data_IF_438108819722
#
_entry.id   IF_438108819722
#
_cell.length_a   1.000
_cell.length_b   1.000
_cell.length_c   1.000
_cell.angle_alpha   90.00
_cell.angle_beta   90.00
_cell.angle_gamma   90.00
#
_symmetry.space_group_name_H-M   'P 1'
#
loop_
_entity.id
_entity.type
_entity.pdbx_description
1 polymer ?
#
# COMPACT_ATOMS: atom_id res chain seq x y z
N UNK A 1 -33.38 -14.21 10.16
CA UNK A 1 -32.73 -13.74 8.32
C UNK A 1 -32.45 -12.47 8.49
N UNK A 2 -32.95 -11.50 8.83
CA UNK A 2 -33.33 -10.14 8.18
C UNK A 2 -32.17 -8.99 8.92
N UNK A 3 -32.19 -9.58 10.42
CA UNK A 3 -31.17 -9.17 11.07
C UNK A 3 -29.84 -9.46 10.42
N UNK A 4 -29.54 -10.88 10.12
CA UNK A 4 -28.21 -11.30 9.84
C UNK A 4 -27.81 -10.30 8.62
N UNK A 5 -28.99 -10.43 7.58
CA UNK A 5 -28.78 -9.31 6.31
C UNK A 5 -27.87 -7.60 6.63
N UNK A 6 -28.72 -7.47 7.50
CA UNK A 6 -28.87 -6.26 8.49
C UNK A 6 -27.45 -6.33 8.80
N UNK A 7 -26.95 -6.85 9.42
CA UNK A 7 -25.65 -6.97 10.30
C UNK A 7 -24.45 -7.55 9.46
N UNK A 8 -24.23 -8.07 8.67
CA UNK A 8 -23.03 -8.83 8.06
C UNK A 8 -23.18 -9.30 6.34
N UNK A 9 -23.87 -8.18 5.55
CA UNK A 9 -24.01 -8.12 4.35
C UNK A 9 -23.24 -8.62 3.07
N UNK A 10 -21.93 -9.29 4.02
CA UNK A 10 -20.94 -10.38 3.26
C UNK A 10 -20.18 -11.14 3.85
N UNK A 11 -19.72 -12.27 3.52
CA UNK A 11 -18.79 -12.86 3.89
C UNK A 11 -18.05 -13.30 3.09
N UNK A 12 -16.49 -13.93 3.22
CA UNK A 12 -15.30 -14.25 2.69
C UNK A 12 -15.02 -15.90 2.93
N UNK A 13 -14.79 -16.42 1.86
CA UNK A 13 -15.08 -18.06 2.00
C UNK A 13 -13.15 -18.55 1.46
N UNK A 14 -12.78 -19.32 1.36
CA UNK A 14 -11.54 -19.96 0.55
C UNK A 14 -12.08 -20.51 -0.87
N UNK A 15 -11.83 -20.18 -1.59
CA UNK A 15 -12.26 -20.35 -3.17
C UNK A 15 -10.83 -21.53 -3.56
N UNK A 16 -10.02 -21.03 -3.51
CA UNK A 16 -9.05 -22.39 -3.63
C UNK A 16 -7.55 -21.85 -3.00
N UNK A 17 -7.51 -22.87 -2.88
CA UNK A 17 -5.99 -23.12 -1.86
C UNK A 17 -4.92 -23.81 -2.60
N UNK A 18 -4.80 -24.02 -4.19
CA UNK A 18 -4.01 -23.68 -4.87
C UNK A 18 -3.75 -23.38 -6.42
N UNK A 19 -4.55 -21.44 -6.31
CA UNK A 19 -4.43 -20.89 -7.06
C UNK A 19 -2.54 -21.01 -7.55
N UNK A 20 -3.10 -21.23 -9.30
CA UNK A 20 -1.63 -21.26 -9.92
C UNK A 20 -0.74 -19.81 -9.98
N UNK A 21 0.84 -20.31 -9.95
CA UNK A 21 1.65 -19.11 -9.49
C UNK A 21 1.65 -18.03 -10.81
N UNK A 22 1.32 -18.41 -12.10
CA UNK A 22 1.50 -18.02 -13.44
C UNK A 22 0.31 -17.28 -13.54
N UNK A 23 -0.72 -17.21 -12.48
CA UNK A 23 -1.70 -16.18 -13.07
C UNK A 23 -1.38 -14.89 -11.67
N UNK A 24 -0.29 -14.98 -11.09
CA UNK A 24 -0.11 -14.08 -10.14
C UNK A 24 1.28 -13.24 -10.42
N UNK A 25 1.62 -11.95 -10.34
CA UNK A 25 2.58 -11.07 -10.65
C UNK A 25 3.83 -11.58 -9.55
N UNK A 26 4.99 -11.95 -9.90
CA UNK A 26 5.68 -11.97 -8.94
C UNK A 26 5.97 -10.74 -7.68
N UNK A 27 5.66 -10.77 -6.48
CA UNK A 27 5.75 -8.97 -5.67
C UNK A 27 7.31 -8.78 -6.24
N UNK A 28 6.33 -7.54 -5.99
CA UNK A 28 7.44 -6.02 -5.94
C UNK A 28 8.75 -6.43 -4.54
N UNK A 29 10.10 -6.39 -5.05
CA UNK A 29 11.26 -6.09 -4.11
C UNK A 29 11.79 -5.01 -4.00
N UNK A 30 11.64 -4.55 -3.54
CA UNK A 30 12.76 -3.42 -3.09
C UNK A 30 14.06 -3.17 -2.07
N UNK A 31 14.69 -2.55 -2.69
CA UNK A 31 16.43 -2.59 -2.00
C UNK A 31 16.72 -1.30 -1.73
N UNK A 32 16.99 -1.27 -0.39
CA UNK A 32 17.20 -0.34 0.30
C UNK A 32 18.79 -0.26 1.02
N UNK A 33 20.19 0.48 0.54
CA UNK A 33 21.02 0.98 1.56
C UNK A 33 21.08 1.45 2.59
N UNK A 34 20.96 1.13 3.24
CA UNK A 34 20.93 1.32 4.98
C UNK A 34 22.03 2.99 4.97
N UNK A 35 23.23 3.04 4.36
CA UNK A 35 23.84 4.05 3.96
C UNK A 35 23.17 4.67 2.50
N UNK A 36 22.67 5.71 3.04
CA UNK A 36 22.13 6.86 1.94
C UNK A 36 22.74 7.60 1.08
N UNK A 37 23.77 8.37 1.96
CA UNK A 37 24.16 9.19 1.32
C UNK A 37 25.87 9.11 1.22
N UNK A 38 26.59 9.32 -0.25
CA UNK A 38 28.18 9.69 -0.68
C UNK A 38 28.53 10.69 0.54
N UNK A 39 29.01 10.70 1.26
CA UNK A 39 29.80 11.70 2.52
C UNK A 39 30.52 12.68 1.04
N UNK A 40 31.43 12.24 0.88
CA UNK A 40 32.52 12.74 -0.32
C UNK A 40 31.97 13.56 -1.66
N UNK A 41 31.03 12.69 -2.04
CA UNK A 41 30.05 13.21 -3.40
C UNK A 41 29.08 14.44 -2.56
N UNK A 42 28.94 14.39 -1.23
CA UNK A 42 27.97 15.44 -0.54
C UNK A 42 28.61 16.47 -0.82
N UNK A 43 29.95 16.65 0.27
CA UNK A 43 30.94 17.53 0.28
C UNK A 43 30.52 18.36 -0.97
N UNK A 44 31.37 17.53 -2.03
CA UNK A 44 31.78 17.98 -3.22
C UNK A 44 30.55 19.40 -3.94
N UNK A 45 29.44 18.08 -3.83
CA UNK A 45 27.86 19.34 -4.61
C UNK A 45 27.58 20.18 -3.65
N UNK A 46 27.91 20.32 -2.40
CA UNK A 46 27.50 22.03 -1.98
C UNK A 46 28.36 22.87 -2.24
N UNK A 47 29.98 21.84 -1.83
CA UNK A 47 31.53 23.31 -2.32
C UNK A 47 30.77 23.63 -3.60
N UNK A 48 30.88 23.16 -4.70
CA UNK A 48 30.31 23.55 -5.79
C UNK A 48 29.47 24.49 -6.18
N UNK A 49 28.09 24.50 -5.29
CA UNK A 49 27.12 25.02 -5.41
C UNK A 49 26.91 26.51 -4.30
N UNK A 50 27.61 26.72 -3.05
CA UNK A 50 27.62 27.29 -1.93
C UNK A 50 28.79 28.31 -2.04
N UNK A 51 28.66 29.68 -2.47
CA UNK A 51 29.98 30.33 -1.96
C UNK A 51 30.43 30.84 -0.60
N UNK A 52 29.80 30.15 0.42
CA UNK A 52 29.62 30.73 1.55
C UNK A 52 30.63 29.93 2.39
N UNK A 53 31.18 30.43 3.55
CA UNK A 53 31.91 29.55 4.49
C UNK A 53 31.16 29.08 5.46
N UNK A 54 31.21 27.81 5.48
CA UNK A 54 30.79 26.97 6.36
C UNK A 54 31.73 26.32 7.02
N UNK A 55 31.33 25.45 8.10
CA UNK A 55 32.44 24.20 8.87
C UNK A 55 31.69 23.08 8.09
N UNK A 56 32.85 22.02 8.45
CA UNK A 56 32.47 20.72 7.55
C UNK A 56 31.68 20.02 8.64
N UNK A 57 31.94 20.15 9.91
CA UNK A 57 30.65 19.68 10.96
C UNK A 57 29.70 20.39 10.69
N UNK A 58 28.76 21.45 10.25
CA UNK A 58 27.55 21.62 9.86
C UNK A 58 27.22 21.08 8.70
N UNK A 59 27.51 20.74 7.83
CA UNK A 59 27.26 20.01 6.48
C UNK A 59 27.22 18.51 6.71
N UNK A 60 28.11 17.90 7.52
CA UNK A 60 27.89 16.48 8.29
C UNK A 60 26.87 16.05 9.28
N UNK A 61 26.17 17.26 9.78
CA UNK A 61 25.40 17.00 10.75
C UNK A 61 24.14 17.21 9.96
N UNK A 62 24.11 18.23 8.81
CA UNK A 62 23.06 17.66 7.89
C UNK A 62 23.01 16.55 7.45
N UNK A 63 23.75 15.92 6.84
CA UNK A 63 23.86 14.85 6.11
C UNK A 63 23.42 13.65 7.37
N UNK A 64 23.67 13.65 8.34
CA UNK A 64 23.12 12.95 9.01
C UNK A 64 21.66 12.71 9.68
N UNK A 65 21.32 14.37 9.50
CA UNK A 65 19.74 14.63 9.66
C UNK A 65 18.59 13.98 8.33
N UNK A 66 19.54 14.33 7.19
CA UNK A 66 19.32 13.70 5.81
C UNK A 66 18.88 11.94 5.53
N UNK A 67 20.11 11.71 6.27
CA UNK A 67 19.80 10.10 6.81
C UNK A 67 18.64 10.00 7.29
N UNK A 68 18.61 10.87 8.47
CA UNK A 68 17.54 10.01 9.33
C UNK A 68 15.83 10.61 9.31
N UNK A 69 15.78 11.21 7.59
CA UNK A 69 14.94 11.66 7.30
C UNK A 69 13.85 10.62 6.46
N UNK A 70 13.48 9.71 7.36
CA UNK A 70 12.62 8.95 7.32
C UNK A 70 11.39 9.10 7.78
N UNK A 71 9.82 8.55 7.56
CA UNK A 71 9.14 8.18 8.57
C UNK A 71 9.53 6.91 9.47
N UNK A 72 8.79 6.08 10.38
CA UNK A 72 8.84 7.00 10.88
C UNK A 72 9.28 7.22 12.31
N UNK A 73 10.55 7.72 11.61
CA UNK A 73 11.86 8.26 12.68
C UNK A 73 12.47 9.97 12.39
N UNK A 74 11.44 10.34 12.09
CA UNK A 74 11.95 12.07 12.05
C UNK A 74 12.33 12.63 13.26
N UNK A 75 11.73 12.32 14.11
CA UNK A 75 12.57 12.57 15.37
C UNK A 75 13.78 12.59 15.90
N UNK A 76 14.47 11.44 15.12
CA UNK A 76 15.68 11.63 15.29
C UNK A 76 16.63 12.31 14.84
N UNK A 77 15.97 13.46 13.73
CA UNK A 77 16.63 14.22 13.34
C UNK A 77 16.90 15.56 14.53
N UNK A 78 16.08 15.71 15.03
CA UNK A 78 15.86 16.78 15.84
C UNK A 78 17.73 16.82 16.42
N UNK A 79 18.16 15.64 17.29
CA UNK A 79 19.54 15.80 17.54
C UNK A 79 20.38 16.55 17.10
N UNK A 80 20.32 16.16 15.46
CA UNK A 80 21.23 16.84 14.56
C UNK A 80 20.83 18.47 14.95
N UNK A 81 19.78 18.63 14.30
CA UNK A 81 19.25 20.05 13.92
C UNK A 81 19.45 20.59 15.32
N UNK A 82 19.45 20.55 16.51
CA UNK A 82 19.59 21.32 17.99
C UNK A 82 20.88 21.24 17.46
N UNK A 83 21.83 20.42 17.58
CA UNK A 83 23.28 20.70 17.60
C UNK A 83 24.52 21.31 16.60
N UNK A 84 23.63 22.47 16.34
CA UNK A 84 24.18 23.79 15.46
C UNK A 84 24.61 23.39 14.19
N UNK A 85 23.23 23.50 13.35
CA UNK A 85 22.66 23.59 12.18
C UNK A 85 21.68 24.61 12.08
N UNK A 86 21.18 24.85 13.09
CA UNK A 86 19.86 26.27 12.90
C UNK A 86 19.97 27.24 12.20
N UNK A 87 21.55 28.18 12.26
CA UNK A 87 21.83 28.54 11.05
C UNK A 87 22.46 28.49 9.87
N UNK A 88 22.67 27.28 9.50
CA UNK A 88 23.20 26.66 8.31
C UNK A 88 21.92 26.01 7.32
N UNK A 89 20.90 26.02 7.92
CA UNK A 89 19.81 25.57 6.97
C UNK A 89 19.05 26.87 5.94
N UNK A 90 19.14 27.84 6.29
CA UNK A 90 18.92 29.21 5.92
C UNK A 90 20.03 29.28 4.85
N UNK A 91 21.20 29.16 4.66
CA UNK A 91 22.27 29.14 3.39
C UNK A 91 21.93 27.76 2.86
N UNK A 92 20.88 26.48 2.75
CA UNK A 92 21.17 25.64 1.97
C UNK A 92 19.60 25.80 1.10
N UNK A 93 18.68 26.74 1.24
CA UNK A 93 17.59 27.42 1.12
C UNK A 93 17.61 26.83 -0.72
N UNK A 94 18.47 27.41 -1.30
CA UNK A 94 18.51 27.15 -2.84
C UNK A 94 18.84 26.22 -3.27
N UNK A 95 19.25 24.77 -2.55
CA UNK A 95 19.42 23.69 -3.30
C UNK A 95 18.06 22.65 -3.25
N UNK A 96 17.78 21.93 -4.06
CA UNK A 96 16.45 21.33 -4.00
C UNK A 96 17.40 19.64 -3.57
N UNK A 97 16.43 19.38 -2.31
CA UNK A 97 16.80 17.99 -1.74
C UNK A 97 16.24 17.38 -2.65
N UNK A 98 15.64 17.15 -3.03
CA UNK A 98 15.43 16.00 -4.43
C UNK A 98 16.58 15.86 -4.98
N UNK A 99 17.05 16.54 -6.05
CA UNK A 99 17.90 16.38 -6.92
C UNK A 99 19.49 16.09 -6.16
N UNK A 100 19.25 16.93 -5.05
CA UNK A 100 20.61 16.42 -4.14
C UNK A 100 20.63 15.12 -3.67
N UNK A 101 20.01 14.77 -3.03
CA UNK A 101 19.72 13.41 -2.79
C UNK A 101 19.80 12.34 -3.75
N UNK A 102 19.59 12.44 -5.08
CA UNK A 102 19.44 11.48 -6.06
C UNK A 102 21.17 11.77 -6.65
N UNK A 103 21.62 12.72 -6.29
CA UNK A 103 22.92 12.75 -6.94
C UNK A 103 23.79 12.58 -5.72
N UNK A 104 23.39 11.70 -4.24
CA UNK A 104 24.44 11.79 -3.01
C UNK A 104 23.95 10.23 -2.56
N UNK A 105 23.34 9.56 -3.49
CA UNK A 105 22.66 8.38 -3.06
C UNK A 105 23.62 7.03 -3.75
N UNK A 106 23.88 5.87 -3.38
CA UNK A 106 24.78 4.90 -3.81
C UNK A 106 24.06 4.61 -5.05
N UNK A 107 24.97 4.48 -6.17
CA UNK A 107 24.10 4.10 -7.68
C UNK A 107 24.06 2.79 -7.95
N UNK A 108 22.94 2.53 -8.75
CA UNK A 108 22.89 0.39 -9.04
C UNK A 108 24.19 0.05 -9.20
N UNK A 109 25.54 0.39 -9.51
CA UNK A 109 26.73 -0.53 -9.66
C UNK A 109 27.70 -0.62 -8.33
N UNK A 110 26.99 0.56 -7.44
CA UNK A 110 27.43 0.29 -6.28
C UNK A 110 27.40 -0.62 -4.97
N UNK A 111 25.73 -0.81 -5.63
CA UNK A 111 24.50 -1.46 -4.87
C UNK A 111 25.21 -2.95 -5.11
N UNK A 112 24.89 -3.36 -6.80
CA UNK A 112 24.30 -4.45 -6.96
C UNK A 112 26.16 -5.05 -7.61
N UNK A 113 26.10 -6.57 -6.76
CA UNK A 113 27.00 -6.92 -7.62
C UNK A 113 26.67 -7.99 -8.78
N UNK A 114 25.51 -8.56 -8.76
CA UNK A 114 25.13 -9.89 -9.60
C UNK A 114 23.96 -9.96 -8.85
N UNK A 115 22.87 -10.30 -10.37
CA UNK A 115 21.24 -10.36 -10.32
C UNK A 115 21.02 -11.72 -11.22
N UNK A 116 20.40 -12.31 -10.16
CA UNK A 116 19.46 -13.60 -11.19
C UNK A 116 17.87 -13.56 -11.10
N UNK A 117 17.03 -13.76 -12.47
CA UNK A 117 16.17 -14.24 -12.15
C UNK A 117 15.66 -15.43 -12.76
N UNK A 118 14.65 -16.23 -12.33
CA UNK A 118 14.28 -17.25 -12.85
C UNK A 118 15.86 -18.56 -13.46
N UNK A 119 16.51 -18.56 -12.31
CA UNK A 119 17.99 -19.19 -12.82
C UNK A 119 18.84 -18.27 -13.77
N UNK A 120 18.28 -17.61 -14.45
CA UNK A 120 19.26 -16.59 -15.59
C UNK A 120 20.12 -15.44 -15.07
N UNK A 121 21.28 -15.11 -15.50
CA UNK A 121 21.79 -14.13 -15.26
C UNK A 121 21.20 -12.85 -16.23
N UNK A 122 21.28 -11.73 -14.90
CA UNK A 122 20.51 -10.51 -15.79
C UNK A 122 21.52 -9.04 -14.89
N UNK A 123 21.73 -8.24 -15.85
CA UNK A 123 22.15 -7.16 -15.57
C UNK A 123 21.09 -6.17 -14.28
N UNK A 124 21.86 -5.79 -13.15
CA UNK A 124 20.95 -5.57 -12.21
C UNK A 124 20.03 -4.26 -12.74
N UNK A 125 20.72 -3.55 -12.89
CA UNK A 125 20.78 -1.72 -13.48
C UNK A 125 19.43 -1.86 -14.80
N UNK A 126 19.32 -3.02 -15.24
CA UNK A 126 17.96 -3.36 -16.09
C UNK A 126 16.75 -4.08 -15.47
N UNK A 127 17.06 -4.71 -14.54
CA UNK A 127 16.18 -5.47 -13.73
C UNK A 127 15.18 -4.45 -12.91
N UNK A 128 16.33 -3.89 -12.14
CA UNK A 128 15.75 -2.46 -10.68
C UNK A 128 16.06 -1.24 -11.47
N UNK A 129 15.25 -0.69 -10.82
CA UNK A 129 14.88 0.60 -11.37
C UNK A 129 14.26 1.73 -10.15
N UNK A 130 14.81 2.97 -9.77
CA UNK A 130 14.66 3.59 -8.88
C UNK A 130 13.40 3.96 -8.63
N UNK A 131 13.28 3.62 -7.34
CA UNK A 131 11.72 3.73 -6.14
C UNK A 131 11.76 4.60 -5.39
N UNK A 132 10.78 5.56 -5.02
CA UNK A 132 10.37 6.33 -4.44
C UNK A 132 9.54 6.04 -2.81
N UNK A 133 9.73 6.02 -1.24
CA UNK A 133 9.18 5.60 -0.78
C UNK A 133 9.48 5.96 0.67
N UNK A 134 8.56 5.79 1.54
CA UNK A 134 9.11 6.54 2.92
C UNK A 134 10.00 6.26 3.43
N UNK A 135 11.34 5.21 2.90
CA UNK A 135 12.58 5.19 3.33
C UNK A 135 13.45 6.08 2.71
N UNK A 136 12.86 6.78 1.62
CA UNK A 136 13.96 7.69 0.37
C UNK A 136 14.07 6.78 -0.81
N UNK A 137 14.96 7.21 -0.98
CA UNK A 137 15.38 6.58 -2.23
C UNK A 137 15.68 5.35 -2.64
N UNK A 138 15.02 4.29 -3.18
CA UNK A 138 15.78 2.82 -3.19
C UNK A 138 15.49 2.40 -4.70
N UNK A 139 16.01 0.79 -4.54
CA UNK A 139 15.72 0.48 -5.82
C UNK A 139 14.68 -0.87 -5.81
N UNK A 140 13.86 -0.66 -6.43
CA UNK A 140 12.76 -1.98 -7.02
C UNK A 140 12.69 -2.61 -8.13
N UNK A 141 12.70 -3.49 -7.78
CA UNK A 141 12.30 -4.82 -8.73
C UNK A 141 10.73 -5.24 -9.26
N UNK A 142 10.23 -5.27 -10.49
CA UNK A 142 8.78 -5.45 -10.46
C UNK A 142 7.71 -4.72 -9.81
N UNK A 143 8.15 -3.44 -9.67
CA UNK A 143 7.09 -2.64 -9.49
C UNK A 143 6.39 -1.34 -10.20
N UNK A 144 5.30 -1.06 -9.97
CA UNK A 144 4.33 -0.40 -10.61
C UNK A 144 4.49 1.48 -10.43
N UNK A 145 5.23 1.29 -8.92
CA UNK A 145 5.02 2.73 -8.30
C UNK A 145 6.72 3.32 -8.80
N UNK A 146 7.53 2.28 -9.08
CA UNK A 146 8.51 2.97 -9.57
C UNK A 146 8.79 3.75 -10.34
N UNK A 147 9.93 4.99 -10.49
CA UNK A 147 9.73 5.92 -11.35
C UNK A 147 9.88 5.53 -12.96
N UNK A 148 10.39 4.94 -13.20
CA UNK A 148 10.54 3.94 -14.56
C UNK A 148 8.96 3.21 -14.88
N UNK A 149 8.63 3.21 -14.50
CA UNK A 149 7.01 2.27 -14.89
C UNK A 149 5.97 3.39 -14.19
N UNK A 150 6.07 4.53 -13.63
CA UNK A 150 5.00 5.82 -12.73
C UNK A 150 3.97 6.03 -14.21
N UNK A 151 4.51 5.91 -15.56
CA UNK A 151 3.36 6.13 -16.47
C UNK A 151 3.02 5.26 -16.86
N UNK A 152 2.98 3.51 -16.70
CA UNK A 152 2.01 2.54 -16.50
C UNK A 152 0.51 2.65 -16.28
N UNK A 153 0.44 1.87 -16.64
CA UNK A 153 -1.46 1.62 -16.14
C UNK A 153 -1.54 1.26 -14.61
N UNK A 154 -1.83 1.03 -13.62
CA UNK A 154 -2.04 0.72 -12.61
C UNK A 154 -3.49 -0.03 -12.82
N UNK A 155 -2.65 -1.71 -12.35
CA UNK A 155 -4.22 -2.90 -12.46
C UNK A 155 -4.96 -2.60 -11.59
N UNK A 156 -6.52 -2.83 -11.92
CA UNK A 156 -7.18 -3.18 -11.11
C UNK A 156 -7.71 -4.39 -10.73
N UNK A 157 -7.39 -5.45 -10.94
CA UNK A 157 -7.52 -6.47 -10.61
C UNK A 157 -6.21 -7.53 -11.14
N UNK A 158 -6.27 -8.43 -10.37
CA UNK A 158 -5.26 -9.79 -10.82
C UNK A 158 -6.10 -10.40 -12.25
N UNK A 159 -7.37 -10.16 -12.57
CA UNK A 159 -8.10 -10.75 -13.99
C UNK A 159 -8.36 -9.91 -14.76
N UNK A 160 -7.48 -8.71 -14.68
CA UNK A 160 -7.52 -7.36 -15.42
C UNK A 160 -6.14 -6.98 -15.78
N UNK A 161 -5.14 -7.90 -14.95
CA UNK A 161 -3.77 -7.47 -15.58
C UNK A 161 -3.32 -7.75 -17.12
N UNK A 162 -3.07 -7.12 -18.01
CA UNK A 162 -3.04 -6.80 -18.93
C UNK A 162 -2.63 -8.28 -20.21
N UNK A 163 -1.70 -8.88 -18.96
CA UNK A 163 -1.01 -10.41 -19.69
C UNK A 163 -2.36 -11.19 -20.50
N UNK A 164 -3.74 -11.09 -20.34
CA UNK A 164 -4.60 -11.94 -20.71
C UNK A 164 -5.23 -11.38 -21.88
N UNK A 165 -5.00 -9.76 -22.40
CA UNK A 165 -5.65 -9.61 -23.43
C UNK A 165 -4.41 -8.87 -24.31
N UNK A 166 -3.75 -9.96 -25.48
CA UNK A 166 -2.81 -9.52 -26.52
C UNK A 166 -3.53 -8.43 -27.19
N UNK A 167 -3.53 -7.27 -26.86
CA UNK A 167 -4.06 -5.72 -27.21
C UNK A 167 -2.56 -5.00 -27.52
N UNK A 168 -1.90 -4.91 -28.73
CA UNK A 168 -1.58 -3.70 -29.29
C UNK A 168 -0.98 -2.48 -28.47
N UNK A 169 -0.61 -2.68 -27.24
CA UNK A 169 -0.02 -1.59 -26.88
C UNK A 169 1.65 -2.34 -26.98
N UNK A 170 2.45 -1.49 -27.13
CA UNK A 170 3.97 -1.83 -27.42
C UNK A 170 4.77 -1.20 -26.31
N UNK A 171 4.32 -0.87 -25.37
CA UNK A 171 5.32 -1.03 -24.54
C UNK A 171 5.14 -1.95 -23.09
N UNK A 172 6.34 -2.53 -23.52
CA UNK A 172 7.49 -4.00 -22.88
C UNK A 172 7.99 -3.79 -21.39
N UNK A 173 8.05 -2.35 -21.24
CA UNK A 173 8.81 -1.67 -19.70
C UNK A 173 7.14 -2.19 -18.51
N UNK A 174 6.16 -1.98 -19.42
CA UNK A 174 4.90 -2.23 -18.42
C UNK A 174 4.49 -3.35 -18.41
N UNK A 175 4.99 -4.59 -18.81
CA UNK A 175 5.02 -5.68 -18.32
C UNK A 175 5.53 -6.57 -17.12
N UNK A 176 4.67 -7.52 -15.87
CA UNK A 176 4.78 -7.53 -15.14
C UNK A 176 5.37 -8.99 -14.51
N UNK A 177 6.53 -9.51 -14.07
CA UNK A 177 7.14 -10.45 -14.03
C UNK A 177 6.44 -11.15 -13.56
N UNK A 178 6.75 -12.58 -13.73
CA UNK A 178 5.71 -13.56 -13.02
C UNK A 178 6.40 -15.33 -13.23
N UNK A 179 6.38 -15.82 -12.23
CA UNK A 179 7.28 -17.00 -12.26
C UNK A 179 6.44 -18.15 -12.08
N UNK A 180 6.41 -19.35 -12.26
CA UNK A 180 5.74 -20.82 -11.90
C UNK A 180 6.12 -21.62 -10.97
N UNK A 181 7.15 -21.36 -10.77
CA UNK A 181 8.10 -22.70 -9.99
C UNK A 181 7.86 -21.72 -8.17
N UNK A 182 7.66 -22.95 -7.34
CA UNK A 182 8.45 -22.37 -6.06
C UNK A 182 9.73 -23.33 -5.02
N UNK A 183 10.41 -22.83 -4.50
CA UNK A 183 11.65 -23.41 -3.41
C UNK A 183 12.67 -22.46 -4.26
N UNK A 184 13.97 -22.39 -3.33
CA UNK A 184 15.25 -21.85 -3.42
C UNK A 184 15.88 -21.72 -5.08
N UNK A 185 15.99 -20.37 -5.47
CA UNK A 185 16.74 -20.23 -6.71
C UNK A 185 15.92 -19.68 -7.97
N UNK A 186 14.52 -20.30 -7.40
CA UNK A 186 13.04 -20.23 -8.60
C UNK A 186 12.86 -18.32 -9.07
N UNK A 187 13.18 -17.69 -8.13
CA UNK A 187 12.71 -16.87 -7.76
C UNK A 187 13.76 -15.94 -8.23
N UNK A 188 14.05 -14.74 -7.42
CA UNK A 188 14.82 -13.52 -7.27
C UNK A 188 15.89 -13.72 -6.73
N UNK A 189 17.44 -13.28 -6.97
CA UNK A 189 18.49 -14.04 -6.52
C UNK A 189 19.37 -12.39 -6.39
N UNK A 190 20.00 -11.94 -5.60
CA UNK A 190 20.20 -10.77 -5.24
C UNK A 190 21.98 -10.69 -4.62
N UNK A 191 22.86 -10.38 -5.52
CA UNK A 191 24.43 -10.30 -4.63
C UNK A 191 24.64 -8.85 -4.27
N UNK A 192 24.79 -8.28 -3.41
CA UNK A 192 25.35 -6.97 -2.74
C UNK A 192 26.85 -6.64 -2.77
N UNK A 193 26.92 -5.74 -3.51
CA UNK A 193 28.51 -5.10 -3.18
C UNK A 193 28.38 -4.38 -1.69
N UNK A 194 29.62 -4.53 -1.17
CA UNK A 194 30.10 -3.86 0.52
C UNK A 194 29.96 -1.94 -0.33
N UNK A 195 29.64 -1.21 0.72
CA UNK A 195 29.68 0.08 0.14
C UNK A 195 30.80 0.35 0.75
N UNK A 196 31.39 1.55 0.25
CA UNK A 196 33.08 2.33 0.29
C UNK A 196 32.85 2.71 1.61
N UNK A 197 33.71 2.93 3.15
CA UNK A 197 34.62 3.08 3.97
C UNK A 197 34.23 4.55 4.11
N UNK A 198 35.22 4.73 2.75
CA UNK A 198 35.41 6.40 2.76
C UNK A 198 34.25 7.10 2.27
N UNK A 199 33.10 6.56 1.89
CA UNK A 199 32.07 7.35 1.64
C UNK A 199 30.86 7.13 2.71
N UNK A 200 31.30 6.79 3.65
CA UNK A 200 30.30 6.82 4.82
C UNK A 200 30.33 7.81 5.61
N UNK A 201 28.79 8.42 6.11
CA UNK A 201 29.25 9.20 7.16
C UNK A 201 30.11 9.24 8.14
N UNK A 202 29.64 10.51 9.35
CA UNK A 202 31.06 10.53 10.24
C UNK A 202 29.46 10.10 11.15
N UNK A 203 30.71 9.08 12.22
CA UNK A 203 29.64 8.28 13.16
C UNK A 203 28.09 7.89 12.53
N UNK A 204 28.60 7.26 11.46
CA UNK A 204 27.71 6.32 10.79
C UNK A 204 26.97 4.81 11.50
N UNK A 205 28.02 4.56 12.32
CA UNK A 205 28.31 2.92 13.03
C UNK A 205 26.93 3.23 14.06
N UNK A 206 26.90 4.49 15.02
CA UNK A 206 25.62 4.97 15.93
C UNK A 206 24.46 5.11 14.70
N UNK A 207 24.08 5.81 13.61
CA UNK A 207 23.18 6.21 13.19
C UNK A 207 22.79 5.11 12.57
N UNK A 208 23.25 4.44 11.55
CA UNK A 208 22.86 2.79 10.28
C UNK A 208 23.17 1.65 10.79
N UNK A 209 24.62 1.70 11.74
CA UNK A 209 24.96 0.21 12.25
C UNK A 209 26.42 0.10 11.48
N UNK A 210 26.59 -0.95 11.11
CA UNK A 210 27.28 -1.87 10.51
C UNK A 210 26.29 -1.48 9.13
N UNK A 211 27.18 -1.54 7.69
CA UNK A 211 26.77 -1.32 6.62
C UNK A 211 26.03 -3.01 6.08
N UNK A 212 24.90 -2.82 5.40
CA UNK A 212 23.50 -3.49 5.52
C UNK A 212 22.65 -3.12 4.59
N UNK A 213 22.07 -4.03 3.88
CA UNK A 213 21.17 -3.39 2.98
C UNK A 213 19.29 -4.33 3.22
N UNK A 214 18.68 -3.38 3.15
CA UNK A 214 17.41 -4.12 3.35
C UNK A 214 16.23 -4.14 2.60
N UNK A 215 15.49 -5.44 2.69
CA UNK A 215 15.06 -5.72 1.30
C UNK A 215 13.25 -6.29 1.94
N UNK A 216 13.12 -5.11 0.89
CA UNK A 216 11.49 -5.23 1.51
C UNK A 216 10.29 -5.77 0.12
N UNK A 217 9.58 -7.23 0.55
CA UNK A 217 8.49 -7.85 -0.27
C UNK A 217 7.12 -6.89 0.12
N UNK A 218 6.76 -6.45 -1.36
CA UNK A 218 5.41 -6.08 -1.50
C UNK A 218 4.01 -6.35 -2.58
N UNK A 219 3.25 -5.55 -2.25
CA UNK A 219 2.28 -5.90 -3.86
C UNK A 219 2.72 -4.73 -5.05
N UNK A 220 2.81 -5.05 -6.07
CA UNK A 220 3.23 -4.24 -7.58
C UNK A 220 2.31 -2.90 -7.33
N UNK A 221 1.49 -2.51 -7.17
CA UNK A 221 0.73 -1.74 -6.83
C UNK A 221 0.99 -0.45 -5.53
N UNK A 222 1.50 -1.19 -4.97
CA UNK A 222 1.30 -0.38 -3.44
C UNK A 222 3.12 0.43 -3.27
N UNK A 223 3.20 0.88 -2.31
CA UNK A 223 4.00 1.45 -2.22
C UNK A 223 5.16 0.97 -1.11
N UNK A 224 6.53 0.52 -1.32
CA UNK A 224 6.95 0.14 0.04
C UNK A 224 7.37 1.29 1.32
N UNK A 225 6.69 0.30 2.56
CA UNK A 225 6.48 0.62 3.78
C UNK A 225 7.69 0.77 4.59
N UNK A 226 7.77 1.82 4.65
CA UNK A 226 9.07 2.22 5.37
C UNK A 226 9.36 1.38 7.31
N UNK A 227 10.66 1.09 7.56
CA UNK A 227 10.62 0.43 8.81
C UNK A 227 10.03 -1.46 8.57
N UNK A 228 9.36 -1.80 7.54
CA UNK A 228 9.59 -3.30 6.76
C UNK A 228 10.39 -3.39 6.28
N UNK A 229 10.26 -4.94 6.56
CA UNK A 229 11.56 -5.52 5.46
C UNK A 229 12.39 -6.37 5.93
N UNK A 230 13.07 -7.08 5.51
CA UNK A 230 14.27 -7.80 6.24
C UNK A 230 15.82 -7.42 5.91
N UNK A 231 16.70 -7.21 6.98
CA UNK A 231 18.11 -6.68 6.85
C UNK A 231 18.72 -7.62 6.55
N UNK A 232 19.73 -7.85 5.12
CA UNK A 232 21.07 -8.45 4.93
C UNK A 232 22.19 -7.97 5.70
N UNK A 233 22.33 -9.09 6.53
CA UNK A 233 23.74 -8.60 7.12
C UNK A 233 24.84 -9.38 6.27
N UNK A 234 25.87 -8.92 6.60
CA UNK A 234 27.09 -8.76 5.76
C UNK A 234 28.18 -10.04 6.34
N UNK A 235 27.64 -11.08 6.82
CA UNK A 235 27.97 -12.91 6.95
C UNK A 235 28.49 -13.36 5.68
N UNK A 236 30.02 -12.97 5.74
CA UNK A 236 29.76 -13.98 4.62
C UNK A 236 30.00 -15.20 4.35
N UNK A 237 29.44 -16.24 3.09
CA UNK A 237 28.95 -17.14 3.05
C UNK A 237 27.63 -17.43 3.33
N UNK A 238 27.04 -16.71 4.02
CA UNK A 238 25.54 -16.29 4.41
C UNK A 238 24.34 -16.33 3.32
N UNK A 239 23.76 -16.59 3.07
CA UNK A 239 22.33 -16.15 2.05
C UNK A 239 21.15 -16.19 3.01
N UNK A 240 20.40 -14.73 2.89
CA UNK A 240 18.77 -14.43 3.08
C UNK A 240 17.60 -15.08 2.45
N UNK A 241 17.04 -16.46 3.08
CA UNK A 241 15.83 -16.71 1.97
C UNK A 241 14.48 -16.42 2.56
N UNK A 242 13.97 -15.45 1.67
CA UNK A 242 13.07 -14.74 1.91
C UNK A 242 11.75 -15.78 1.03
N UNK A 243 10.58 -16.36 1.96
CA UNK A 243 10.23 -17.09 1.42
C UNK A 243 8.44 -16.61 1.62
N UNK A 244 7.90 -16.56 0.47
CA UNK A 244 6.75 -15.65 -0.14
C UNK A 244 5.56 -16.91 -0.02
N UNK A 245 4.47 -16.53 0.82
CA UNK A 245 3.74 -16.96 1.20
C UNK A 245 2.28 -15.96 0.01
N UNK A 246 1.45 -15.72 -1.20
CA UNK A 246 0.66 -15.24 -1.30
C UNK A 246 -0.56 -15.54 -1.55
N UNK A 247 -1.17 -14.47 -0.83
CA UNK A 247 -2.60 -14.57 -0.49
C UNK A 247 -3.53 -13.67 -0.85
N UNK A 248 -4.36 -14.20 -1.75
CA UNK A 248 -5.58 -12.88 -3.03
C UNK A 248 -6.83 -12.83 -2.18
N UNK A 249 -7.22 -11.22 -2.00
CA UNK A 249 -8.75 -11.74 -1.85
C UNK A 249 -9.12 -10.74 -2.82
N UNK A 250 -10.28 -11.72 -3.91
CA UNK A 250 -11.06 -11.24 -4.76
C UNK A 250 -12.67 -11.32 -4.17
N UNK A 251 -13.25 -9.71 -4.25
CA UNK A 251 -14.85 -9.64 -4.05
C UNK A 251 -15.34 -9.83 -5.48
N UNK A 252 -16.43 -10.42 -4.94
CA UNK A 252 -17.49 -10.23 -6.55
C UNK A 252 -17.99 -8.99 -6.61
N UNK A 253 -18.33 -9.94 -8.38
CA UNK A 253 -19.51 -8.01 -8.91
C UNK A 253 -20.59 -7.78 -8.21
N UNK A 254 -21.22 -8.57 -7.26
CA UNK A 254 -22.23 -8.43 -7.15
C UNK A 254 -22.11 -7.18 -5.50
N UNK A 255 -20.87 -7.51 -4.41
CA UNK A 255 -20.25 -6.47 -4.11
C UNK A 255 -19.78 -5.16 -4.34
N UNK A 256 -19.67 -4.54 -5.60
CA UNK A 256 -19.63 -3.77 -6.50
C UNK A 256 -20.78 -3.03 -6.57
N UNK A 257 -21.95 -3.32 -7.20
CA UNK A 257 -23.65 -2.53 -6.73
C UNK A 257 -23.73 -2.27 -4.91
N UNK A 258 -23.16 -2.81 -4.32
CA UNK A 258 -23.23 -2.70 -2.39
C UNK A 258 -22.60 -0.90 -2.28
N UNK A 259 -23.84 -0.08 -1.41
CA UNK A 259 -22.57 1.06 -1.54
C UNK A 259 -21.49 0.80 -0.22
N UNK A 260 -20.61 1.55 -0.66
CA UNK A 260 -19.61 1.69 0.08
C UNK A 260 -19.73 1.55 1.66
N UNK A 261 -21.06 2.42 2.34
CA UNK A 261 -21.10 2.16 3.53
C UNK A 261 -21.86 1.17 4.14
N UNK A 262 -21.86 0.19 3.21
CA UNK A 262 -22.41 -1.51 3.65
C UNK A 262 -21.49 -2.40 3.49
N UNK A 263 -20.69 -2.28 2.41
CA UNK A 263 -19.29 -3.07 2.30
C UNK A 263 -18.17 -2.67 2.94
N UNK A 264 -17.89 -1.67 3.30
CA UNK A 264 -16.78 -0.93 4.01
C UNK A 264 -15.41 -1.16 3.13
N UNK A 265 -15.57 -1.36 1.50
CA UNK A 265 -14.22 -1.36 1.22
C UNK A 265 -14.17 -0.34 0.18
N UNK A 266 -13.11 0.03 -0.33
CA UNK A 266 -13.34 0.34 -2.08
C UNK A 266 -12.46 -0.17 -3.25
N UNK A 267 -13.31 -0.73 -4.12
CA UNK A 267 -12.30 -0.86 -5.61
C UNK A 267 -11.31 0.09 -6.03
N UNK A 268 -10.29 -0.43 -6.56
CA UNK A 268 -9.27 0.12 -6.93
C UNK A 268 -9.18 1.28 -8.14
N UNK A 269 -10.44 0.85 -8.58
CA UNK A 269 -11.11 2.35 -9.72
C UNK A 269 -11.97 3.64 -9.13
N UNK A 270 -12.53 3.42 -7.62
CA UNK A 270 -13.62 4.23 -7.22
C UNK A 270 -13.08 5.62 -6.91
N UNK A 271 -12.20 5.68 -6.29
CA UNK A 271 -11.03 6.85 -5.76
C UNK A 271 -9.98 6.87 -6.22
N UNK A 272 -9.70 8.77 -6.18
CA UNK A 272 -8.86 8.90 -6.94
C UNK A 272 -7.53 9.07 -6.31
N UNK A 273 -6.45 9.55 -6.13
CA UNK A 273 -5.13 10.12 -5.18
C UNK A 273 -4.67 10.58 -6.15
N UNK A 274 -4.18 11.42 -5.27
CA UNK A 274 -3.05 12.38 -5.97
C UNK A 274 -1.59 11.88 -5.47
N UNK A 275 -1.27 10.98 -5.13
CA UNK A 275 -0.03 10.00 -4.83
C UNK A 275 0.17 8.62 -5.95
N UNK A 276 -1.16 8.03 -6.39
CA UNK A 276 -1.29 7.28 -6.64
C UNK A 276 -2.55 7.10 -7.77
N UNK A 277 -2.44 6.37 -8.68
CA UNK A 277 -3.28 5.88 -10.19
C UNK A 277 -4.53 5.14 -9.89
N UNK A 278 -4.21 4.54 -8.68
CA UNK A 278 -4.97 2.73 -8.11
C UNK A 278 -4.91 3.09 -6.83
N UNK A 279 -6.42 2.93 -6.05
CA UNK A 279 -6.95 2.80 -4.80
C UNK A 279 -6.04 2.21 -4.10
N UNK A 280 -5.27 2.07 -3.17
CA UNK A 280 -5.23 1.13 -2.08
C UNK A 280 -5.40 1.78 -0.67
N UNK A 281 -5.61 0.77 0.23
CA UNK A 281 -5.94 1.77 1.47
C UNK A 281 -4.44 2.27 2.38
N UNK A 282 -3.15 1.62 1.62
CA UNK A 282 -1.67 1.98 2.12
C UNK A 282 -1.58 3.28 0.89
N UNK A 283 -1.87 3.98 -0.31
CA UNK A 283 -1.70 4.77 -0.73
C UNK A 283 -2.68 5.76 0.07
N UNK A 284 -3.32 5.80 0.29
CA UNK A 284 -4.70 6.64 0.88
C UNK A 284 -4.07 7.28 2.27
N UNK A 285 -3.45 5.96 2.89
CA UNK A 285 -2.76 6.85 4.54
C UNK A 285 -1.60 7.51 4.79
N UNK A 286 -0.81 7.15 3.01
CA UNK A 286 0.16 8.32 2.46
C UNK A 286 -0.05 9.73 2.19
N UNK A 287 -1.60 9.17 1.54
CA UNK A 287 -1.93 10.64 1.20
C UNK A 287 -2.72 11.68 2.52
N UNK A 288 -3.40 11.14 3.03
CA UNK A 288 -3.45 11.52 4.96
C UNK A 288 -2.46 11.91 5.46
N UNK A 289 -1.59 11.53 5.75
CA UNK A 289 0.29 12.14 6.27
C UNK A 289 0.53 13.16 5.17
N UNK A 290 0.42 12.72 4.30
CA UNK A 290 1.07 14.26 3.30
C UNK A 290 0.25 15.00 3.71
N UNK A 291 -1.16 15.58 3.47
CA UNK A 291 -1.86 16.29 3.42
C UNK A 291 -1.99 17.16 4.94
N UNK A 292 -2.11 16.52 5.86
CA UNK A 292 -1.28 16.87 7.18
C UNK A 292 0.09 17.47 7.27
N UNK A 293 0.60 17.22 6.62
CA UNK A 293 2.51 17.83 6.15
C UNK A 293 1.90 19.18 5.59
N UNK A 294 1.23 18.72 4.40
CA UNK A 294 0.69 20.38 3.69
C UNK A 294 0.09 21.70 4.61
N UNK A 295 -0.69 20.95 5.26
CA UNK A 295 -1.75 22.06 6.35
C UNK A 295 -0.92 22.26 7.50
N UNK A 296 0.73 21.51 8.08
CA UNK A 296 1.35 22.28 9.11
C UNK A 296 2.60 22.59 9.22
N UNK A 297 3.14 22.39 7.69
CA UNK A 297 4.69 22.61 7.55
C UNK A 297 4.25 23.41 6.11
N UNK A 298 3.82 23.00 5.73
CA UNK A 298 3.68 23.68 3.81
C UNK A 298 4.10 23.28 2.77
N UNK A 299 4.61 21.87 2.75
CA UNK A 299 5.23 20.92 2.59
C UNK A 299 5.26 19.92 2.38
N UNK A 300 5.86 18.76 1.35
CA UNK A 300 5.98 16.98 1.55
C UNK A 300 7.69 16.87 1.61
N UNK A 301 7.60 16.01 2.34
CA UNK A 301 8.63 15.31 2.22
C UNK A 301 9.89 14.77 0.55
N UNK A 302 10.63 15.21 0.11
CA UNK A 302 11.47 15.02 -0.85
C UNK A 302 11.35 13.74 -1.47
N UNK A 303 10.99 12.48 -0.87
CA UNK A 303 10.97 11.37 -1.49
C UNK A 303 9.80 10.85 -1.96
N UNK A 304 8.57 12.18 -1.98
CA UNK A 304 7.18 11.27 -2.75
C UNK A 304 7.13 12.47 -3.80
N UNK A 305 6.79 12.08 -4.89
CA UNK A 305 6.08 12.54 -6.33
C UNK A 305 4.83 12.33 -6.09
N UNK A 306 3.96 13.68 -6.40
CA UNK A 306 2.05 14.02 -6.46
C UNK A 306 2.13 13.61 -7.90
N UNK A 307 0.82 13.46 -8.71
CA UNK A 307 0.44 13.39 -9.98
C UNK A 307 0.16 14.30 -10.13
N UNK A 308 -0.59 15.56 -9.22
CA UNK A 308 -1.13 16.92 -9.32
C UNK A 308 0.35 18.13 -9.02
N UNK A 309 1.02 17.27 -8.76
CA UNK A 309 1.87 18.48 -7.78
C UNK A 309 1.68 19.70 -7.17
N UNK A 310 0.92 19.52 -6.15
CA UNK A 310 -0.52 20.55 -5.66
C UNK A 310 0.86 20.98 -4.16
N UNK A 311 1.18 20.39 -3.68
CA UNK A 311 1.84 20.55 -2.53
C UNK A 311 3.44 20.65 -2.55
N UNK A 312 4.02 21.41 -2.47
CA UNK A 312 5.68 21.93 -2.98
C UNK A 312 6.39 20.95 -1.86
N UNK A 313 7.93 20.69 -2.28
CA UNK A 313 8.78 19.84 -1.71
C UNK A 313 9.50 21.03 -0.73
N UNK A 314 9.72 20.02 0.58
CA UNK A 314 10.23 20.78 1.75
C UNK A 314 11.51 21.64 1.32
N UNK A 315 12.06 22.84 1.80
CA UNK A 315 13.56 23.22 1.93
C UNK A 315 14.03 22.76 2.88
N UNK A 316 15.21 23.04 3.06
CA UNK A 316 16.11 22.92 4.41
C UNK A 316 15.23 23.51 5.87
N UNK A 317 14.63 24.15 5.67
CA UNK A 317 14.48 25.45 6.64
C UNK A 317 13.26 24.67 7.35
N UNK A 318 12.47 23.63 6.19
CA UNK A 318 11.27 23.29 6.73
C UNK A 318 11.15 21.89 7.19
N UNK A 319 11.96 20.70 6.82
CA UNK A 319 12.66 19.74 7.65
C UNK A 319 12.21 19.68 9.15
N UNK A 320 12.73 20.73 9.97
CA UNK A 320 12.34 21.03 11.78
C UNK A 320 10.84 20.84 11.67
N UNK A 321 9.97 21.21 10.66
CA UNK A 321 8.58 21.10 10.97
C UNK A 321 8.51 19.98 11.10
N UNK A 322 8.61 19.21 10.00
CA UNK A 322 8.38 17.77 9.75
C UNK A 322 8.73 16.79 10.54
N UNK A 323 10.21 17.09 11.64
CA UNK A 323 10.80 16.44 12.93
C UNK A 323 9.76 16.88 14.22
N UNK A 324 9.12 17.88 14.18
CA UNK A 324 8.29 17.88 15.35
C UNK A 324 7.03 17.40 15.54
N UNK A 325 6.55 17.70 13.99
CA UNK A 325 4.84 16.93 14.08
C UNK A 325 5.07 15.24 13.85
N UNK A 326 6.22 14.59 13.84
CA UNK A 326 6.57 13.36 14.21
C UNK A 326 5.69 12.66 14.43
N UNK A 327 5.05 12.67 16.15
CA UNK A 327 4.20 11.76 16.96
C UNK A 327 2.76 11.63 15.91
N UNK A 328 2.41 12.60 15.60
CA UNK A 328 1.02 12.72 15.18
C UNK A 328 1.22 11.70 13.82
N UNK A 329 2.34 11.49 13.00
CA UNK A 329 2.09 10.88 11.57
C UNK A 329 2.22 9.21 12.24
N UNK A 330 2.42 9.05 13.29
CA UNK A 330 2.71 7.05 13.55
C UNK A 330 1.80 6.87 14.06
N UNK A 331 0.37 7.17 14.32
CA UNK A 331 -1.05 6.90 14.73
C UNK A 331 -2.20 7.29 13.67
N UNK A 332 -3.05 6.50 13.39
CA UNK A 332 -4.45 6.78 12.69
C UNK A 332 -5.69 6.77 13.69
N UNK A 333 -6.41 7.57 14.03
CA UNK A 333 -7.75 7.88 14.58
C UNK A 333 -8.77 5.95 14.51
N UNK A 334 -8.93 5.70 15.26
CA UNK A 334 -10.28 4.52 15.35
C UNK A 334 -11.36 4.98 14.61
N UNK A 335 -12.00 4.41 13.91
CA UNK A 335 -13.07 4.50 13.02
C UNK A 335 -14.04 5.01 14.44
N UNK A 336 -15.29 6.18 14.22
CA UNK A 336 -15.64 6.04 15.02
C UNK A 336 -16.96 5.43 16.00
N UNK A 337 -16.86 4.98 16.79
CA UNK A 337 -17.65 3.44 17.72
C UNK A 337 -16.81 2.95 18.32
N UNK A 338 -17.42 2.75 19.84
CA UNK A 338 -17.27 2.06 20.77
C UNK A 338 -15.58 2.30 20.73
N UNK A 339 -14.76 3.40 21.26
CA UNK A 339 -13.36 3.35 22.02
C UNK A 339 -13.14 2.47 23.31
N UNK A 340 -13.02 1.00 22.70
CA UNK A 340 -13.00 0.48 24.22
C UNK A 340 -11.90 0.54 24.76
N UNK A 341 -11.53 1.46 25.94
CA UNK A 341 -10.28 0.81 26.65
C UNK A 341 -9.27 2.02 26.63
N UNK A 342 -9.34 2.96 25.64
CA UNK A 342 -8.23 3.55 25.38
C UNK A 342 -8.32 5.31 26.31
N UNK A 343 -7.64 5.66 27.34
CA UNK A 343 -7.73 6.82 27.88
C UNK A 343 -7.35 7.66 26.94
N UNK A 344 -8.45 8.83 27.16
CA UNK A 344 -8.20 10.25 26.08
C UNK A 344 -6.57 10.46 26.23
N UNK A 345 -6.17 10.73 27.69
CA UNK A 345 -4.42 10.81 27.88
C UNK A 345 -3.42 10.47 26.92
N UNK A 346 -4.30 9.17 26.69
CA UNK A 346 -2.79 8.30 25.79
C UNK A 346 -3.01 8.61 24.04
N UNK A 347 -3.85 9.20 23.31
CA UNK A 347 -4.11 9.31 22.32
C UNK A 347 -3.67 10.73 22.60
N UNK A 348 -2.43 10.79 22.15
CA UNK A 348 -1.57 12.14 21.53
C UNK A 348 -1.64 12.08 20.27
N UNK A 349 -2.74 12.87 19.78
CA UNK A 349 -3.32 13.62 18.34
C UNK A 349 -3.16 12.57 17.17
N UNK A 350 -3.90 11.60 17.20
CA UNK A 350 -3.77 11.13 15.94
C UNK A 350 -4.60 11.25 14.71
N UNK A 351 -3.98 10.71 13.97
CA UNK A 351 -4.79 11.54 12.39
C UNK A 351 -5.68 10.52 11.82
N UNK A 352 -6.83 11.35 11.58
CA UNK A 352 -8.23 11.09 11.32
C UNK A 352 -8.11 11.06 9.91
N UNK A 353 -7.55 9.66 9.22
CA UNK A 353 -7.79 9.18 8.22
C UNK A 353 -9.42 8.15 8.09
N UNK A 354 -10.17 8.43 8.66
CA UNK A 354 -11.26 7.74 8.34
C UNK A 354 -12.38 6.92 7.14
N UNK A 355 -11.32 7.75 6.08
CA UNK A 355 -12.14 7.78 4.73
C UNK A 355 -11.32 6.76 4.16
N UNK A 356 -10.15 6.16 4.89
CA UNK A 356 -8.92 5.16 3.89
C UNK A 356 -9.56 3.55 4.25
N UNK A 357 -10.96 3.85 3.52
CA UNK A 357 -11.08 2.03 3.93
C UNK A 357 -10.52 1.00 3.02
N UNK A 358 -10.81 -0.32 3.33
CA UNK A 358 -9.58 -1.33 2.86
C UNK A 358 -10.30 -1.51 1.60
N UNK A 359 -8.95 -2.12 0.99
CA UNK A 359 -9.39 -2.40 -0.85
C UNK A 359 -10.40 -3.73 -1.05
N UNK A 360 -11.03 -3.49 -1.78
CA UNK A 360 -12.45 -4.88 -1.95
C UNK A 360 -10.99 -6.01 -2.59
N UNK A 361 -10.28 -5.76 -3.43
CA UNK A 361 -9.64 -6.81 -3.94
C UNK A 361 -7.86 -6.26 -3.52
N UNK A 362 -7.44 -7.30 -2.70
CA UNK A 362 -6.37 -7.41 -2.15
C UNK A 362 -5.26 -8.76 -2.53
N UNK A 363 -4.12 -8.06 -2.48
CA UNK A 363 -2.98 -9.18 -2.70
C UNK A 363 -1.93 -8.96 -1.27
N UNK A 364 -2.01 -10.06 -0.12
CA UNK A 364 -1.13 -9.36 0.63
C UNK A 364 -0.03 -11.00 0.56
N UNK A 365 1.42 -10.14 1.22
CA UNK A 365 2.39 -11.80 0.95
C UNK A 365 2.64 -11.95 2.80
N UNK A 366 2.39 -12.98 3.16
CA UNK A 366 3.49 -13.70 4.33
C UNK A 366 4.71 -14.10 4.07
N UNK A 367 5.96 -13.66 4.91
CA UNK A 367 6.94 -14.19 4.38
C UNK A 367 7.55 -14.53 5.62
N UNK A 368 8.00 -15.75 5.19
CA UNK A 368 9.10 -16.55 6.31
C UNK A 368 10.87 -16.42 6.02
N UNK A 369 11.46 -15.90 6.71
CA UNK A 369 12.74 -15.50 6.67
C UNK A 369 13.61 -16.24 7.50
N UNK A 370 14.30 -16.68 6.65
CA UNK A 370 15.30 -17.57 7.01
C UNK A 370 17.26 -17.39 6.81
N UNK A 371 18.28 -17.77 7.44
CA UNK A 371 19.40 -17.24 6.84
C UNK A 371 20.57 -18.82 7.24
N UNK A 372 20.91 -19.35 5.68
CA UNK A 372 21.41 -20.33 5.98
C UNK A 372 22.87 -19.89 5.51
N UNK A 373 23.61 -21.07 5.79
CA UNK A 373 25.02 -21.37 5.06
C UNK A 373 24.89 -21.53 3.82
N UNK A 374 25.51 -20.71 2.93
CA UNK A 374 25.65 -21.03 1.62
C UNK A 374 27.27 -21.30 1.26
N UNK A 375 27.17 -22.20 0.49
CA UNK A 375 28.99 -22.73 0.09
C UNK A 375 29.39 -22.17 -1.49
N UNK A 376 28.47 -21.61 -2.54
CA UNK A 376 28.50 -20.51 -3.54
C UNK A 376 29.54 -20.25 -3.45
N UNK A 377 30.85 -19.90 -4.11
CA UNK A 377 31.61 -18.74 -4.03
C UNK A 377 31.47 -17.31 -4.93
N UNK A 378 30.57 -17.11 -5.88
CA UNK A 378 29.30 -15.95 -5.61
C UNK A 378 29.23 -15.55 -3.96
N UNK A 379 28.46 -16.01 -3.47
CA UNK A 379 27.81 -15.95 -2.32
C UNK A 379 29.15 -15.69 -1.06
N UNK A 380 30.35 -16.17 -0.94
CA UNK A 380 31.50 -15.78 -0.30
C UNK A 380 32.08 -14.41 -0.80
N UNK A 381 32.23 -14.74 -1.76
CA UNK A 381 32.74 -13.05 -2.24
C UNK A 381 31.65 -11.63 -2.32
N UNK A 382 30.54 -12.02 -2.16
CA UNK A 382 29.58 -11.25 -1.56
C UNK A 382 29.04 -10.31 -0.52
N UNK A 383 29.18 -9.12 -0.61
CA UNK A 383 28.68 -8.56 1.21
C UNK A 383 27.80 -9.22 1.77
N UNK A 384 26.51 -9.48 0.94
CA UNK A 384 25.75 -9.89 1.72
C UNK A 384 24.62 -11.07 0.15
N UNK A 385 23.61 -11.83 0.17
CA UNK A 385 23.32 -12.25 -0.72
C UNK A 385 21.85 -12.55 0.15
N UNK A 386 20.71 -12.75 -0.80
CA UNK A 386 19.29 -12.62 -0.62
C UNK A 386 18.80 -13.33 -2.23
N UNK A 387 17.80 -14.55 -1.16
CA UNK A 387 16.98 -15.43 -2.51
C UNK A 387 15.46 -15.31 -2.11
N UNK A 388 14.88 -15.04 -3.17
CA UNK A 388 13.47 -14.55 -3.06
C UNK A 388 12.76 -15.26 -3.56
N UNK A 389 11.79 -16.28 -3.14
CA UNK A 389 11.11 -17.44 -3.95
C UNK A 389 9.90 -17.50 -3.17
N UNK A 390 8.77 -18.27 -4.16
CA UNK A 390 7.67 -18.83 -3.45
C UNK A 390 7.54 -20.25 -2.54
N UNK A 391 7.37 -20.06 -1.42
CA UNK A 391 7.50 -20.82 -0.43
C UNK A 391 6.70 -22.53 -1.18
N UNK A 392 5.53 -22.25 -1.71
CA UNK A 392 4.54 -23.41 -2.05
C UNK A 392 4.13 -22.86 -3.16
N UNK A 393 3.91 -24.17 -4.32
CA UNK A 393 3.55 -24.50 -5.87
C UNK A 393 2.49 -23.65 -6.14
N UNK A 394 1.56 -23.19 -5.28
CA UNK A 394 0.23 -22.21 -5.27
C UNK A 394 0.01 -21.12 -4.16
N UNK A 395 -1.30 -20.27 -4.47
CA UNK A 395 -1.70 -18.93 -3.38
C UNK A 395 -3.05 -19.56 -3.00
N UNK A 396 -3.00 -19.12 -1.77
CA UNK A 396 -4.47 -18.80 -1.58
C UNK A 396 -5.16 -18.22 -1.61
N UNK A 397 -6.82 -18.00 -2.56
CA UNK A 397 -7.40 -17.39 -2.98
C UNK A 397 -8.34 -17.19 -1.98
N UNK A 398 -9.05 -16.64 -1.28
CA UNK A 398 -10.61 -15.92 -0.74
C UNK A 398 -11.22 -15.24 -1.91
N UNK A 399 -12.42 -15.62 -2.08
CA UNK A 399 -13.54 -14.71 -2.05
C UNK A 399 -14.47 -14.58 -1.43
N UNK A 400 -14.40 -13.07 -1.63
CA UNK A 400 -15.87 -11.88 -0.95
C UNK A 400 -17.06 -11.91 -1.85
N UNK A 401 -18.44 -12.40 -1.23
CA UNK A 401 -19.51 -12.30 -1.61
C UNK A 401 -20.58 -11.59 -0.86
N UNK A 402 -21.44 -11.15 -1.13
CA UNK A 402 -22.86 -10.66 -0.69
C UNK A 402 -23.90 -12.13 0.18
N UNK A 403 -23.76 -12.36 0.96
CA UNK A 403 -24.54 -13.07 1.86
C UNK A 403 -25.59 -13.51 1.85
N UNK A 404 -26.69 -12.71 1.86
CA UNK A 404 -28.01 -12.88 0.95
C UNK A 404 -28.15 -11.62 0.08
N UNK A 405 -28.40 -12.05 -1.25
CA UNK A 405 -29.15 -11.04 -2.19
C UNK A 405 -30.74 -10.97 -1.39
N UNK A 406 -31.31 -10.19 -1.98
CA UNK A 406 -32.67 -9.25 -1.96
C UNK A 406 -33.11 -10.42 -2.77
N UNK A 407 -33.49 -11.07 -3.92
CA UNK A 407 -33.81 -12.20 -4.54
C UNK A 407 -33.45 -13.53 -3.63
N UNK A 408 -32.37 -13.77 -2.67
CA UNK A 408 -32.43 -15.20 -1.77
C UNK A 408 -33.33 -14.75 -0.48
N UNK A 409 -33.75 -13.50 0.21
CA UNK A 409 -34.22 -12.65 1.38
C UNK A 409 -35.57 -13.32 0.51
N UNK A 410 -36.14 -12.69 -0.59
CA UNK A 410 -37.75 -13.33 -0.77
C UNK A 410 -37.70 -14.51 -1.29
N UNK A 411 -36.90 -15.43 -1.97
CA UNK A 411 -36.84 -17.13 -1.56
C UNK A 411 -37.07 -17.50 -0.41
N UNK A 412 -36.38 -16.72 0.60
CA UNK A 412 -36.46 -17.60 2.16
C UNK A 412 -37.58 -17.09 2.87
N UNK A 413 -38.29 -15.98 2.59
CA UNK A 413 -39.70 -15.96 3.08
C UNK A 413 -40.86 -16.26 2.42
N UNK A 414 -40.68 -16.78 1.21
CA UNK A 414 -41.55 -16.80 0.37
C UNK A 414 -41.88 -18.82 0.66
N UNK A 415 -40.89 -19.25 0.88
CA UNK A 415 -40.53 -20.82 1.34
C UNK A 415 -40.88 -21.04 2.51
N UNK A 416 -40.83 -19.87 3.70
CA UNK A 416 -41.55 -20.22 5.11
C UNK A 416 -43.29 -19.98 4.23
N UNK A 417 -43.26 -19.10 4.07
CA UNK A 417 -44.87 -18.77 3.85
C UNK A 417 -45.85 -19.83 3.43
N UNK A 418 -44.85 -20.13 2.11
CA UNK A 418 -45.70 -21.59 1.22
C UNK A 418 -45.56 -22.49 1.97
N UNK A 419 -44.70 -22.88 3.09
CA UNK A 419 -44.49 -23.98 3.61
C UNK A 419 -45.73 -24.09 4.83
N UNK A 420 -45.46 -23.19 5.55
CA UNK A 420 -46.54 -23.24 6.95
C UNK A 420 -47.85 -22.57 6.66
N UNK A 421 -47.93 -21.51 5.92
CA UNK A 421 -49.74 -21.32 5.60
C UNK A 421 -49.90 -21.37 4.44
N UNK A 422 -49.78 -22.35 3.37
CA UNK A 422 -50.20 -22.42 1.97
C UNK A 422 -50.01 -21.70 1.27
N UNK A 423 -49.48 -20.29 1.18
CA UNK A 423 -49.22 -18.77 0.84
C UNK A 423 -48.30 -18.81 -0.47
N UNK A 424 -48.91 -18.38 -1.46
CA UNK A 424 -48.23 -18.54 -2.54
C UNK A 424 -48.55 -17.05 -3.51
N UNK A 425 -48.06 -16.84 -4.19
CA UNK A 425 -47.98 -15.68 -5.32
C UNK A 425 -49.19 -15.88 -5.99
N UNK A 426 -49.96 -16.79 -6.44
CA UNK A 426 -51.37 -16.74 -6.81
C UNK A 426 -52.22 -17.05 -5.63
N UNK A 427 -52.35 -17.14 -4.38
CA UNK A 427 -52.81 -16.66 -3.29
C UNK A 427 -52.87 -14.99 -2.73
N UNK A 428 -51.90 -14.47 -3.22
CA UNK A 428 -51.89 -13.08 -3.45
C UNK A 428 -52.99 -12.17 -4.05
N UNK A 429 -53.07 -12.81 -5.44
CA UNK A 429 -53.27 -12.09 -6.93
C UNK A 429 -54.89 -12.38 -6.30
N UNK A 430 -55.39 -13.43 -5.53
CA UNK A 430 -56.80 -13.91 -5.86
C UNK A 430 -56.96 -13.04 -4.46
N UNK A 431 -56.35 -12.90 -3.31
CA UNK A 431 -56.89 -11.84 -2.28
C UNK A 431 -56.85 -10.43 -3.08
N UNK A 432 -55.93 -9.79 -3.71
CA UNK A 432 -56.01 -8.29 -4.50
C UNK A 432 -57.69 -8.40 -5.26
N UNK A 433 -57.89 -9.61 -6.20
CA UNK A 433 -59.12 -9.57 -7.01
C UNK A 433 -60.17 -9.80 -6.79
N UNK A 434 -60.23 -10.51 -5.30
CA UNK A 434 -61.36 -10.32 -4.65
C UNK A 434 -61.62 -9.12 -3.36
N UNK A 435 -60.62 -8.43 -3.17
CA UNK A 435 -60.58 -6.92 -2.21
C UNK A 435 -60.91 -6.29 -2.99
N UNK A 436 -60.71 -6.23 -4.35
CA UNK A 436 -61.11 -4.85 -5.26
C UNK A 436 -62.42 -5.39 -5.61
N UNK A 437 -62.74 -6.49 -6.12
CA UNK A 437 -64.43 -7.08 -6.18
C UNK A 437 -65.01 -6.32 -4.93
N UNK A 438 -64.73 -6.52 -3.65
CA UNK A 438 -65.49 -6.52 -2.53
C UNK A 438 -65.50 -4.60 -2.76
N UNK A 439 -64.19 -3.87 -3.04
CA UNK A 439 -64.35 -2.35 -2.44
C UNK A 439 -64.99 -1.78 -3.64
N UNK A 440 -64.85 -2.79 -4.69
CA UNK A 440 -66.44 -2.06 -5.71
C UNK A 440 -67.65 -2.16 -5.75
N UNK A 441 -68.09 -3.61 -4.86
CA UNK A 441 -69.20 -3.71 -4.22
C UNK A 441 -69.77 -2.73 -3.51
N UNK A 442 -68.57 -2.86 -2.27
CA UNK A 442 -69.20 -1.33 -1.24
C UNK A 442 -69.47 -0.35 -1.59
N UNK A 443 -68.61 0.30 -2.98
CA UNK A 443 -68.74 1.11 -3.32
C UNK A 443 -69.74 1.86 -4.19
N UNK A 444 -70.69 0.31 -4.72
CA UNK A 444 -71.98 0.35 -5.65
C UNK A 444 -72.95 0.35 -4.72
N UNK A 445 -72.59 0.30 -3.07
CA UNK A 445 -74.04 -0.19 -2.71
C UNK A 445 -74.52 1.44 -2.40
N UNK A 446 -76.23 1.51 -2.76
CA UNK A 446 -76.63 2.54 -2.51
C UNK A 446 -76.97 3.05 -0.95
N UNK A 447 -77.12 4.08 -0.53
CA UNK A 447 -77.32 4.79 0.58
C UNK A 447 -79.05 4.20 0.56
N UNK A 448 -79.52 3.61 1.34
CA UNK A 448 -81.01 3.81 2.21
C UNK A 448 -81.27 4.62 2.81
N UNK A 449 -81.93 5.67 2.12
CA UNK A 449 -82.58 6.38 2.36
C UNK A 449 -84.49 6.16 2.94
N UNK A 450 -84.42 5.68 4.52
CA UNK A 450 -85.49 5.80 5.36
C UNK A 450 -86.76 7.03 5.07
N UNK A 451 -87.20 6.73 4.01
CA UNK A 451 -88.64 7.42 3.81
C UNK A 451 -89.97 7.15 4.92
N UNK A 452 -89.78 7.61 6.03
CA UNK A 452 -90.85 7.09 6.68
C UNK A 452 -92.27 7.57 6.26
N UNK A 453 -93.09 7.25 5.54
CA UNK A 453 -94.76 7.52 5.06
C UNK A 453 -95.60 6.85 6.17
N UNK A 454 -96.74 8.34 6.97
CA UNK A 454 -97.31 8.84 7.28
C UNK A 454 -98.65 7.91 7.39
N UNK A 455 -99.27 7.46 8.21
CA UNK A 455 -100.84 7.19 7.55
C UNK A 455 -101.38 8.13 7.76
N UNK A 456 -102.28 8.05 6.62
CA UNK A 456 -104.00 9.20 6.87
C UNK A 456 -104.82 7.75 6.87
N UNK A 457 -105.91 7.88 8.20
CA UNK A 457 -106.91 7.41 8.07
C UNK A 457 -107.29 7.88 9.69
#
# INVERSE_FOLDING_TARGET
>A
MWLKFNSSPTVTAVKDTHLALYSLPFPAVNVCPMDKIKRLVAHKYVADRINVSYQESELDNFLNALTLFQHPLYNRMLYYINNGIGGFFTKLTTINITDFMLQVMPTCNEVFNACFWIGHSYNCCDLFSLQRSEEGFCYSFNSLTSVKKSACPMFSTLETDTDTAYTNSTNWECVLRRNTAAGSTSGLQIFFKKFAKSERLINASIITGQPAVRVQVFYVNEYPESGMGSIVTAKKGTKLSIMVKPFVTISTDRIKHLPVVERFCYFPDEQHLSVSRSYTQKSCLIECRLNYLHRKCDCRPYYFNMLDNRIPICNSTQLLCIAQHNSELRFYSPPIGNIRGFLLTEMKSPLNCSQCLPTCHESVFDLDVDYSLDSLPLTRSSYGSVDIFYRNEGAVKYERDVTFGWIDLLVSFGGIAGLFLGFSLLTIIELVYWGIKFLIYQYNKPSSSTNKITPKY
#
